data_IF_848842715501
#
_entry.id   IF_848842715501
#
_cell.length_a   1.000
_cell.length_b   1.000
_cell.length_c   1.000
_cell.angle_alpha   90.00
_cell.angle_beta   90.00
_cell.angle_gamma   90.00
#
_symmetry.space_group_name_H-M   'P 1'
#
loop_
_entity.id
_entity.type
_entity.pdbx_description
1 polymer ?
#
# COMPACT_ATOMS: atom_id res chain seq x y z
N UNK A 1 -4.66 14.14 -10.55
CA UNK A 1 -3.18 14.17 -9.99
C UNK A 1 -3.04 13.03 -9.19
N UNK A 2 -2.02 11.88 -9.60
CA UNK A 2 -2.24 10.72 -9.47
C UNK A 2 -1.08 10.86 -7.97
N UNK A 3 -1.05 9.82 -7.35
CA UNK A 3 -0.71 9.79 -6.00
C UNK A 3 0.16 8.94 -6.60
N UNK A 4 1.86 8.72 -6.11
CA UNK A 4 2.67 7.01 -6.40
C UNK A 4 2.87 7.16 -5.06
N UNK A 5 3.28 5.77 -4.43
CA UNK A 5 3.69 5.27 -3.01
C UNK A 5 4.73 4.03 -3.69
N UNK A 6 6.07 4.42 -4.03
CA UNK A 6 7.16 3.64 -4.66
C UNK A 6 7.18 2.29 -3.05
N UNK A 7 7.17 1.04 -3.91
CA UNK A 7 7.22 -0.21 -2.62
C UNK A 7 8.79 0.20 -2.45
N UNK A 8 9.40 -0.04 -1.10
CA UNK A 8 10.87 -0.24 -0.51
C UNK A 8 10.88 -1.46 -0.86
N UNK A 9 10.32 -2.52 -1.12
CA UNK A 9 10.64 -3.79 -0.91
C UNK A 9 11.76 -3.48 -2.27
N UNK A 10 11.36 -3.31 -2.86
CA UNK A 10 12.04 -3.00 -4.72
C UNK A 10 13.51 -2.61 -4.62
N UNK A 11 13.71 -1.48 -3.45
CA UNK A 11 14.69 -1.14 -3.40
C UNK A 11 16.08 -1.39 -2.58
N UNK A 12 17.05 -1.07 -2.85
CA UNK A 12 18.44 -1.39 -2.53
C UNK A 12 18.74 -1.37 -1.16
N UNK A 13 18.49 -2.58 -0.24
CA UNK A 13 18.49 -2.09 1.45
C UNK A 13 19.61 -1.99 1.87
N UNK A 14 20.86 -1.71 1.48
CA UNK A 14 22.10 -1.25 1.65
C UNK A 14 22.21 0.10 1.48
N UNK A 15 21.31 0.64 1.00
CA UNK A 15 21.03 2.39 1.06
C UNK A 15 19.99 2.43 1.14
N UNK A 16 18.76 1.85 1.88
CA UNK A 16 17.52 2.40 1.52
C UNK A 16 17.00 4.07 1.80
N UNK A 17 17.57 4.21 3.04
CA UNK A 17 17.23 6.07 2.74
C UNK A 17 18.01 7.17 2.12
N UNK A 18 18.72 6.48 1.26
CA UNK A 18 18.95 7.31 0.17
C UNK A 18 18.08 6.97 -1.00
N UNK A 19 17.30 5.78 -1.16
CA UNK A 19 16.55 5.57 -2.03
C UNK A 19 15.33 6.11 -1.67
N UNK A 20 15.04 5.80 -0.55
CA UNK A 20 13.63 6.23 -0.13
C UNK A 20 13.80 8.50 -0.52
N UNK A 21 14.53 8.70 0.07
CA UNK A 21 14.90 10.16 -0.44
C UNK A 21 14.83 10.61 -1.45
N UNK A 22 15.52 9.93 -2.64
CA UNK A 22 15.63 10.12 -3.95
C UNK A 22 14.00 9.96 -4.55
N UNK A 23 13.30 9.15 -4.39
CA UNK A 23 12.00 9.05 -5.12
C UNK A 23 10.84 9.81 -4.30
N UNK A 24 11.55 10.15 -2.92
CA UNK A 24 10.54 11.60 -2.11
C UNK A 24 10.73 13.07 -3.28
N UNK A 25 11.84 13.30 -3.25
CA UNK A 25 12.42 14.34 -4.02
C UNK A 25 11.97 14.34 -5.78
N UNK A 26 11.43 13.31 -6.14
CA UNK A 26 11.44 12.96 -7.14
C UNK A 26 9.69 13.32 -7.32
N UNK A 27 8.88 13.54 -6.50
CA UNK A 27 7.48 13.59 -6.22
C UNK A 27 7.00 12.28 -5.74
N UNK A 28 7.34 11.82 -5.59
CA UNK A 28 6.36 10.42 -4.48
C UNK A 28 6.00 11.20 -3.11
N UNK A 29 4.81 10.94 -2.89
CA UNK A 29 3.96 11.38 -1.84
C UNK A 29 4.01 10.47 -0.33
N UNK A 30 4.08 9.37 -1.12
CA UNK A 30 3.91 8.17 -0.11
C UNK A 30 5.09 7.32 -0.09
N UNK A 31 5.39 6.13 0.58
CA UNK A 31 6.65 5.41 0.85
C UNK A 31 5.60 4.04 1.06
N UNK A 32 5.71 2.95 0.47
CA UNK A 32 5.00 1.70 1.00
C UNK A 32 5.89 0.43 1.38
N UNK A 33 5.55 0.53 2.17
CA UNK A 33 6.33 -0.21 3.50
C UNK A 33 5.47 -1.39 3.49
N UNK A 34 6.33 -2.48 2.97
CA UNK A 34 5.72 -4.46 2.81
C UNK A 34 5.92 -5.14 3.93
N UNK A 35 5.13 -5.20 4.50
CA UNK A 35 5.66 -5.97 6.01
C UNK A 35 4.77 -7.44 5.44
N UNK A 36 5.83 -8.61 6.17
CA UNK A 36 5.66 -9.83 5.93
C UNK A 36 6.28 -11.02 6.75
N UNK A 37 5.56 -11.65 7.05
CA UNK A 37 5.86 -12.26 8.71
C UNK A 37 5.71 -14.06 8.35
N UNK A 38 6.11 -14.35 7.04
CA UNK A 38 6.53 -15.80 6.54
C UNK A 38 5.19 -16.57 6.96
N UNK A 39 4.42 -16.24 7.38
CA UNK A 39 2.74 -16.78 7.88
C UNK A 39 1.74 -16.45 6.72
N UNK A 40 1.36 -15.51 6.76
CA UNK A 40 0.21 -14.94 5.94
C UNK A 40 0.96 -14.95 4.37
N UNK A 41 2.01 -15.02 3.93
CA UNK A 41 2.92 -14.82 2.76
C UNK A 41 3.97 -15.75 3.29
N UNK A 42 4.42 -16.53 2.02
CA UNK A 42 5.55 -17.39 1.68
C UNK A 42 6.91 -17.35 2.04
N UNK A 43 7.13 -15.16 2.26
CA UNK A 43 8.58 -14.33 2.26
C UNK A 43 8.57 -13.76 3.77
N UNK A 44 9.28 -13.32 4.04
CA UNK A 44 9.73 -12.62 5.35
C UNK A 44 10.57 -11.35 4.81
N UNK A 45 10.02 -9.83 5.24
CA UNK A 45 10.79 -9.15 4.62
C UNK A 45 11.12 -8.21 5.71
N UNK A 46 10.88 -7.14 6.17
CA UNK A 46 11.05 -5.64 7.14
C UNK A 46 10.19 -5.51 8.30
N UNK A 47 10.23 -5.04 9.58
CA UNK A 47 9.46 -4.77 10.62
C UNK A 47 9.81 -3.56 11.24
N UNK A 48 9.18 -2.93 12.51
CA UNK A 48 8.89 -1.87 13.14
C UNK A 48 10.81 -1.56 12.73
N UNK A 49 11.30 -2.03 13.47
CA UNK A 49 13.20 -1.09 13.37
C UNK A 49 13.44 -0.74 12.40
N UNK A 50 12.95 -0.92 11.64
CA UNK A 50 13.90 -0.37 9.87
C UNK A 50 12.74 0.83 9.86
N UNK A 51 11.05 0.60 9.88
CA UNK A 51 10.32 1.96 9.82
C UNK A 51 10.61 2.87 10.74
N UNK A 52 11.26 2.66 12.05
CA UNK A 52 11.51 3.59 13.36
C UNK A 52 13.09 4.25 12.66
N UNK A 53 13.94 3.60 12.11
CA UNK A 53 14.89 4.17 11.57
C UNK A 53 14.88 5.03 10.36
N UNK A 54 13.96 4.63 9.47
CA UNK A 54 13.55 5.28 8.09
C UNK A 54 12.69 6.77 8.70
N UNK A 55 11.90 6.46 9.65
CA UNK A 55 11.13 7.66 10.48
C UNK A 55 11.69 8.55 11.19
N UNK A 56 13.54 7.95 11.86
CA UNK A 56 13.85 8.94 12.33
C UNK A 56 14.90 10.12 10.97
N UNK A 57 15.16 9.39 10.42
CA UNK A 57 15.69 10.12 9.24
C UNK A 57 15.11 11.36 8.38
N UNK A 58 13.55 10.73 8.21
CA UNK A 58 12.84 11.15 7.20
C UNK A 58 11.59 11.33 8.00
N UNK A 59 11.37 12.09 9.12
CA UNK A 59 10.19 12.24 10.30
C UNK A 59 8.63 13.19 9.44
N UNK A 60 8.71 13.78 8.38
CA UNK A 60 7.74 14.24 7.47
C UNK A 60 7.42 13.33 6.21
N UNK A 61 7.87 12.06 5.75
CA UNK A 61 7.63 11.10 5.03
C UNK A 61 6.39 10.49 5.58
N UNK A 62 5.33 10.27 4.43
CA UNK A 62 4.42 9.59 5.09
C UNK A 62 4.48 8.06 4.64
N UNK A 63 4.17 7.18 5.22
CA UNK A 63 4.65 5.50 5.60
C UNK A 63 3.06 5.19 5.75
N UNK A 64 3.03 4.44 4.00
CA UNK A 64 1.77 3.68 3.79
C UNK A 64 2.44 2.18 4.39
N UNK A 65 1.54 1.59 5.60
CA UNK A 65 2.35 0.01 6.34
C UNK A 65 1.50 -0.77 5.57
N UNK A 66 1.79 -1.18 5.03
CA UNK A 66 1.16 -2.73 4.47
C UNK A 66 1.59 -3.93 4.83
N UNK A 67 0.32 -4.19 5.97
CA UNK A 67 0.29 -5.35 6.73
C UNK A 67 0.16 -7.04 6.04
N UNK A 68 1.10 -7.49 5.28
CA UNK A 68 0.68 -9.03 4.87
C UNK A 68 1.32 -9.65 5.83
N UNK A 69 0.37 -9.55 7.33
CA UNK A 69 0.87 -10.66 8.03
C UNK A 69 -0.22 -11.21 9.02
N UNK A 70 -0.55 -12.55 9.54
CA UNK A 70 -0.86 -13.36 10.15
C UNK A 70 -2.21 -13.03 11.46
N UNK A 71 -1.84 -11.86 12.00
CA UNK A 71 -1.88 -10.89 13.43
C UNK A 71 -1.46 -9.63 13.19
N UNK A 72 -2.33 -8.76 12.86
CA UNK A 72 -2.03 -7.52 12.47
C UNK A 72 -2.60 -6.74 13.73
N UNK A 73 -3.71 -7.03 14.59
CA UNK A 73 -3.71 -6.47 15.66
C UNK A 73 -2.73 -5.85 16.83
N UNK A 74 -2.07 -7.38 17.02
CA UNK A 74 -0.88 -7.41 18.06
C UNK A 74 -0.14 -6.06 17.35
N UNK A 75 0.25 -5.46 15.92
CA UNK A 75 1.46 -4.85 15.59
C UNK A 75 0.94 -2.96 15.58
N UNK A 76 -0.73 -3.24 15.72
CA UNK A 76 -1.50 -1.73 15.70
C UNK A 76 -0.25 -0.77 15.84
N UNK A 77 -0.30 -0.78 17.51
CA UNK A 77 0.45 -0.16 18.48
C UNK A 77 1.80 0.62 18.16
N UNK A 78 3.11 -1.02 17.75
CA UNK A 78 4.39 -1.42 17.47
C UNK A 78 4.82 -0.21 16.01
N UNK A 79 3.81 -0.44 14.66
CA UNK A 79 4.21 0.28 13.75
C UNK A 79 3.52 1.72 13.81
N UNK A 80 2.72 2.25 14.74
CA UNK A 80 2.24 3.49 15.35
C UNK A 80 3.75 4.34 15.72
N UNK A 81 3.75 3.30 16.54
CA UNK A 81 5.18 4.03 18.08
C UNK A 81 6.35 4.29 16.54
N UNK A 82 6.50 3.61 15.65
CA UNK A 82 7.58 3.50 14.79
C UNK A 82 7.65 4.01 13.55
N UNK A 83 6.38 5.21 13.70
CA UNK A 83 5.99 6.31 12.73
C UNK A 83 4.87 5.61 11.35
N UNK A 84 4.27 4.60 11.51
CA UNK A 84 3.24 4.57 10.70
C UNK A 84 2.50 5.97 10.57
N UNK A 85 2.21 6.22 9.22
CA UNK A 85 1.08 7.37 9.25
C UNK A 85 -0.38 6.68 9.02
N UNK A 86 -0.18 5.69 8.18
CA UNK A 86 -1.41 4.72 7.70
C UNK A 86 -0.96 3.25 7.43
N UNK A 87 -1.69 2.29 8.50
CA UNK A 87 -1.88 0.70 8.63
C UNK A 87 -2.50 0.32 7.61
N UNK A 88 -1.90 -0.06 6.74
CA UNK A 88 -3.61 -1.12 5.78
C UNK A 88 -2.91 -2.99 5.98
N UNK A 89 -4.17 -3.45 5.89
CA UNK A 89 -3.80 -4.99 6.50
C UNK A 89 -5.31 -5.44 5.57
N UNK A 90 -4.68 -6.97 5.49
CA UNK A 90 -5.59 -7.70 4.85
C UNK A 90 -7.22 -8.17 5.43
N UNK A 91 -8.02 -8.44 4.60
CA UNK A 91 -9.47 -8.95 5.00
C UNK A 91 -9.13 -10.44 5.59
N UNK A 92 -8.20 -10.95 4.93
CA UNK A 92 -8.00 -12.39 5.13
C UNK A 92 -6.84 -12.76 5.87
N UNK A 93 -7.12 -11.48 6.96
CA UNK A 93 -6.02 -12.52 8.55
C UNK A 93 -6.66 -12.97 9.18
N UNK A 94 -5.99 -13.67 10.17
CA UNK A 94 -6.74 -14.27 11.51
C UNK A 94 -7.02 -13.64 12.48
N UNK A 95 -7.24 -12.19 12.73
CA UNK A 95 -7.79 -11.26 13.98
C UNK A 95 -9.17 -10.93 13.16
N UNK A 96 -9.92 -10.10 14.20
CA UNK A 96 -11.16 -9.72 14.16
C UNK A 96 -10.75 -7.94 13.18
N UNK A 97 -11.39 -7.95 12.32
CA UNK A 97 -11.10 -7.18 11.52
C UNK A 97 -11.68 -5.59 12.54
N UNK A 98 -12.80 -5.78 12.86
CA UNK A 98 -13.29 -4.34 13.52
C UNK A 98 -12.81 -3.94 14.85
N UNK A 99 -12.03 -4.74 15.54
CA UNK A 99 -11.31 -4.84 16.56
C UNK A 99 -9.54 -4.46 15.90
N UNK A 100 -9.32 -4.85 14.89
CA UNK A 100 -8.57 -4.53 14.53
C UNK A 100 -7.96 -2.69 13.64
N UNK A 101 -9.66 -2.60 12.87
CA UNK A 101 -9.22 -1.25 12.41
C UNK A 101 -9.35 -0.17 13.74
N UNK A 102 -10.41 -0.52 14.50
CA UNK A 102 -10.63 0.43 15.83
C UNK A 102 -8.91 0.25 17.33
N UNK A 103 -8.17 -1.00 16.95
CA UNK A 103 -6.70 -0.56 17.60
C UNK A 103 -5.85 0.46 16.54
N UNK A 104 -6.03 0.00 15.03
CA UNK A 104 -5.27 0.76 14.63
C UNK A 104 -5.84 2.53 14.54
N UNK A 105 -7.02 2.95 14.55
CA UNK A 105 -7.26 4.14 14.71
C UNK A 105 -7.17 5.00 16.34
N UNK A 106 -7.25 3.97 17.31
CA UNK A 106 -7.07 4.31 18.87
C UNK A 106 -5.19 4.88 18.54
N UNK A 107 -4.53 4.73 17.50
CA UNK A 107 -3.06 4.90 17.74
C UNK A 107 -2.90 6.52 16.91
N UNK A 108 -4.15 7.18 16.29
CA UNK A 108 -4.01 8.00 15.61
C UNK A 108 -3.18 7.82 14.50
N UNK A 109 -3.17 6.83 14.01
CA UNK A 109 -2.94 6.55 12.35
C UNK A 109 -3.92 6.08 11.28
N UNK A 110 -4.09 6.39 10.13
CA UNK A 110 -5.32 6.21 9.11
C UNK A 110 -5.37 4.72 9.50
N UNK A 111 -6.23 4.02 8.70
CA UNK A 111 -6.30 2.60 8.56
C UNK A 111 -6.70 2.44 7.01
N UNK A 112 -6.23 1.48 6.53
CA UNK A 112 -6.37 1.35 5.41
C UNK A 112 -6.54 -0.61 5.28
N UNK A 113 -7.65 -1.14 4.92
CA UNK A 113 -8.27 -2.73 4.62
C UNK A 113 -7.82 -2.99 2.94
N UNK A 114 -7.44 -4.04 2.85
CA UNK A 114 -6.25 -4.71 1.23
C UNK A 114 -7.29 -5.76 1.23
N UNK A 115 -7.86 -6.04 0.10
CA UNK A 115 -7.94 -7.71 -0.36
C UNK A 115 -7.32 -8.10 -1.65
N UNK A 116 -6.84 -9.35 -1.15
CA UNK A 116 -6.40 -10.16 -2.13
C UNK A 116 -6.87 -10.61 -3.54
N UNK A 117 -6.52 -11.36 -4.42
CA UNK A 117 -6.79 -11.11 -6.03
C UNK A 117 -8.21 -12.01 -6.10
N UNK A 118 -8.04 -13.62 -4.95
CA UNK A 118 -9.35 -14.23 -4.88
C UNK A 118 -10.20 -13.61 -4.02
N UNK A 119 -10.20 -12.63 -3.80
CA UNK A 119 -11.24 -12.03 -2.31
C UNK A 119 -12.14 -11.18 -3.26
N UNK A 120 -13.57 -10.90 -3.19
CA UNK A 120 -15.02 -10.25 -4.01
C UNK A 120 -14.55 -8.70 -3.00
N UNK A 121 -14.40 -7.63 -4.15
CA UNK A 121 -14.63 -6.52 -3.60
C UNK A 121 -15.74 -6.23 -2.74
N UNK A 122 -17.13 -6.72 -2.38
CA UNK A 122 -18.38 -6.63 -1.93
C UNK A 122 -17.85 -6.94 -0.44
N UNK A 123 -16.74 -7.79 -0.43
CA UNK A 123 -16.33 -8.38 1.44
C UNK A 123 -15.85 -7.33 2.30
N UNK A 124 -15.62 -6.32 1.59
CA UNK A 124 -15.47 -5.16 2.14
C UNK A 124 -16.41 -3.90 2.86
N UNK A 125 -17.77 -4.17 2.03
CA UNK A 125 -18.79 -3.33 2.40
C UNK A 125 -19.26 -3.19 3.69
N UNK A 126 -18.92 -3.84 5.09
CA UNK A 126 -19.05 -3.62 5.72
C UNK A 126 -18.34 -2.49 6.82
N UNK A 127 -17.22 -2.39 5.89
CA UNK A 127 -16.13 -1.92 6.88
C UNK A 127 -15.71 -0.30 5.70
N UNK A 128 -16.20 0.08 4.57
CA UNK A 128 -15.98 1.22 3.75
C UNK A 128 -16.05 2.20 4.20
N UNK A 129 -17.39 3.01 5.24
CA UNK A 129 -17.41 4.29 5.58
C UNK A 129 -16.42 4.34 6.65
N UNK A 130 -15.98 3.79 7.19
CA UNK A 130 -14.41 3.93 8.45
C UNK A 130 -13.13 3.94 7.83
N UNK A 131 -12.64 3.64 6.76
CA UNK A 131 -11.68 3.24 5.96
C UNK A 131 -11.16 4.92 5.68
N UNK A 132 -9.73 4.85 5.57
CA UNK A 132 -9.05 6.09 4.96
C UNK A 132 -8.45 5.38 3.31
N UNK A 133 -7.86 4.30 3.64
CA UNK A 133 -8.00 3.81 2.17
C UNK A 133 -8.67 1.90 1.94
N UNK A 134 -8.43 1.64 0.48
CA UNK A 134 -9.00 0.40 0.27
C UNK A 134 -7.78 0.21 -0.99
N UNK A 135 -6.80 -0.72 -0.22
CA UNK A 135 -6.03 -1.34 -1.48
C UNK A 135 -6.59 -2.71 -2.02
N UNK A 136 -6.43 -3.10 -2.96
CA UNK A 136 -6.17 -3.81 -3.88
C UNK A 136 -5.02 -4.67 -4.39
N UNK A 137 -5.00 -5.86 -4.17
CA UNK A 137 -3.56 -6.43 -4.79
C UNK A 137 -4.08 -6.98 -5.90
N UNK A 138 -2.98 -6.72 -7.21
CA UNK A 138 -3.47 -6.99 -8.74
C UNK A 138 -2.02 -7.92 -8.95
N UNK A 139 -1.92 -8.30 -8.00
CA UNK A 139 -0.76 -9.77 -7.69
C UNK A 139 -1.49 -10.82 -6.09
N UNK A 140 -0.73 -11.89 -6.18
CA UNK A 140 -0.43 -12.59 -5.02
C UNK A 140 0.50 -11.81 -3.98
N UNK A 141 -0.03 -11.54 -3.10
CA UNK A 141 1.01 -10.96 -2.09
C UNK A 141 1.79 -11.83 -1.87
N UNK A 142 3.50 -11.33 -1.08
CA UNK A 142 4.52 -12.01 -0.44
C UNK A 142 5.85 -11.45 -1.76
N UNK A 143 5.77 -11.62 -2.92
CA UNK A 143 6.87 -10.84 -3.89
C UNK A 143 6.78 -10.17 -4.72
N UNK A 144 8.12 -8.70 -4.88
CA UNK A 144 8.19 -8.14 -5.97
C UNK A 144 7.78 -8.53 -7.17
N UNK A 145 7.41 -7.71 -8.01
CA UNK A 145 8.01 -8.12 -9.92
C UNK A 145 6.93 -8.97 -10.38
N UNK A 146 5.88 -9.06 -10.07
CA UNK A 146 4.99 -10.03 -10.77
C UNK A 146 4.19 -9.99 -11.57
N UNK A 147 3.58 -10.37 -12.59
CA UNK A 147 2.77 -9.89 -13.49
C UNK A 147 1.37 -9.51 -12.81
N UNK A 148 1.46 -8.25 -13.49
CA UNK A 148 0.00 -8.02 -13.07
C UNK A 148 -1.42 -8.18 -13.54
N UNK A 149 -2.34 -8.79 -12.90
CA UNK A 149 -3.62 -9.50 -13.16
C UNK A 149 -5.08 -8.44 -13.26
N UNK A 150 -5.48 -8.62 -14.85
CA UNK A 150 -6.38 -7.30 -14.83
C UNK A 150 -7.65 -7.37 -14.37
N UNK A 151 -7.90 -8.66 -13.50
CA UNK A 151 -9.63 -8.86 -12.60
C UNK A 151 -9.35 -7.68 -11.72
N UNK A 152 -8.01 -7.24 -11.34
CA UNK A 152 -7.94 -6.34 -10.22
C UNK A 152 -8.58 -4.89 -10.75
N UNK A 153 -9.10 -4.78 -12.15
CA UNK A 153 -9.53 -3.87 -12.75
C UNK A 153 -11.09 -3.51 -12.28
N UNK A 154 -11.56 -4.51 -12.40
CA UNK A 154 -12.98 -4.61 -12.03
C UNK A 154 -13.12 -4.23 -10.38
N UNK A 155 -12.35 -4.99 -9.82
CA UNK A 155 -12.36 -4.20 -8.54
C UNK A 155 -12.41 -3.13 -7.78
N UNK A 156 -11.40 -2.71 -8.91
CA UNK A 156 -11.53 -0.89 -8.89
C UNK A 156 -12.68 -0.06 -9.40
N UNK A 157 -12.89 -0.97 -10.01
CA UNK A 157 -14.49 -0.10 -10.99
C UNK A 157 -15.73 -0.39 -9.43
N UNK A 158 -15.32 -1.06 -9.34
CA UNK A 158 -16.66 -1.34 -8.52
C UNK A 158 -16.35 -0.95 -7.07
N UNK A 159 -15.22 -0.63 -6.46
CA UNK A 159 -15.33 0.01 -5.24
C UNK A 159 -15.20 1.81 -5.61
N UNK A 160 -15.16 2.17 -7.08
CA UNK A 160 -15.14 3.25 -7.24
C UNK A 160 -16.55 3.89 -7.34
N UNK A 161 -17.55 3.07 -7.25
CA UNK A 161 -18.90 3.15 -7.86
C UNK A 161 -19.48 2.92 -5.90
N UNK A 162 -18.79 2.40 -5.72
CA UNK A 162 -19.02 1.83 -4.18
C UNK A 162 -18.86 3.19 -3.45
N UNK A 163 -18.01 3.93 -3.60
CA UNK A 163 -17.45 5.20 -3.09
C UNK A 163 -18.48 6.12 -3.43
N UNK A 164 -18.98 6.78 -4.50
CA UNK A 164 -19.79 7.34 -4.72
C UNK A 164 -21.57 7.11 -4.01
N UNK A 165 -21.61 6.27 -4.56
CA UNK A 165 -22.92 5.86 -3.61
C UNK A 165 -23.29 6.03 -2.44
N UNK A 166 -21.95 5.64 -1.54
CA UNK A 166 -21.73 5.63 -0.21
C UNK A 166 -21.65 7.49 0.41
N UNK A 167 -21.23 7.85 -0.89
CA UNK A 167 -20.31 9.60 -0.62
C UNK A 167 -19.61 9.28 1.07
N UNK A 168 -18.89 8.23 0.44
CA UNK A 168 -17.55 7.63 1.00
C UNK A 168 -16.14 8.59 0.85
N UNK A 169 -14.99 8.80 1.51
CA UNK A 169 -13.60 9.03 1.14
C UNK A 169 -12.53 8.78 0.99
N UNK A 170 -12.43 7.30 1.44
CA UNK A 170 -11.59 6.39 1.09
C UNK A 170 -10.91 6.71 -0.08
N UNK A 171 -9.39 6.74 -0.24
CA UNK A 171 -8.52 6.59 -1.55
C UNK A 171 -8.44 4.97 -1.85
N UNK A 172 -8.50 4.70 -3.38
CA UNK A 172 -8.29 3.50 -4.01
C UNK A 172 -6.87 3.27 -4.31
N UNK A 173 -6.17 2.40 -3.92
CA UNK A 173 -4.74 2.06 -4.01
C UNK A 173 -4.70 0.87 -4.60
N UNK A 174 -3.91 0.31 -5.53
CA UNK A 174 -3.50 -0.75 -6.52
C UNK A 174 -1.99 -0.60 -5.98
N UNK A 175 -1.68 -2.24 -6.10
CA UNK A 175 -0.44 -2.41 -5.80
C UNK A 175 -0.37 -4.27 -6.46
N UNK A 176 1.25 -4.49 -7.67
CA UNK A 176 1.52 -5.40 -7.78
C UNK A 176 1.69 -5.14 -9.50
N UNK A 177 2.49 -5.17 -10.04
CA UNK A 177 3.02 -5.36 -10.98
C UNK A 177 2.40 -3.89 -12.03
N UNK A 178 1.97 -3.00 -11.37
CA UNK A 178 2.42 -1.44 -11.72
C UNK A 178 3.15 -1.16 -12.76
N UNK A 179 3.06 -0.49 -13.83
CA UNK A 179 4.56 -0.07 -14.83
C UNK A 179 3.73 1.01 -15.64
N UNK A 180 4.46 1.65 -16.39
CA UNK A 180 4.12 2.52 -17.53
C UNK A 180 3.12 1.76 -18.60
N UNK A 181 3.00 0.86 -18.19
CA UNK A 181 1.99 0.02 -19.12
C UNK A 181 0.36 0.06 -18.54
N UNK A 182 0.51 -0.43 -17.47
CA UNK A 182 -0.61 -0.80 -16.71
C UNK A 182 -0.97 0.33 -15.60
N UNK A 183 -0.50 1.56 -15.18
CA UNK A 183 -1.06 2.41 -14.53
C UNK A 183 -1.79 3.39 -15.02
N UNK A 184 -2.21 3.67 -16.74
CA UNK A 184 -2.65 4.13 -17.54
C UNK A 184 -4.53 3.49 -16.78
N UNK A 185 -4.38 2.06 -17.06
CA UNK A 185 -5.65 1.40 -16.75
C UNK A 185 -6.06 1.15 -15.54
N UNK A 186 -5.37 1.39 -14.40
CA UNK A 186 -5.40 1.42 -12.89
C UNK A 186 -6.17 2.68 -13.05
N UNK A 187 -5.68 3.78 -13.15
CA UNK A 187 -6.11 5.07 -12.87
C UNK A 187 -7.40 5.50 -13.49
N UNK A 188 -7.73 4.63 -14.97
CA UNK A 188 -8.70 4.70 -15.63
C UNK A 188 -9.85 4.13 -15.12
N UNK A 189 -9.34 2.98 -14.14
CA UNK A 189 -10.54 1.93 -13.29
C UNK A 189 -10.56 3.06 -12.28
N UNK A 190 -10.36 3.90 -11.75
CA UNK A 190 -10.18 4.75 -10.08
C UNK A 190 -9.25 5.06 -9.11
N UNK A 191 -8.23 4.31 -9.76
CA UNK A 191 -6.87 4.46 -8.75
C UNK A 191 -7.24 5.97 -8.63
N UNK A 192 -6.78 5.83 -6.94
CA UNK A 192 -6.17 7.35 -6.95
C UNK A 192 -4.41 7.31 -6.54
N UNK A 193 -4.06 6.34 -5.80
CA UNK A 193 -2.80 5.74 -5.74
C UNK A 193 -1.90 4.39 -6.27
N UNK A 194 -0.87 4.82 -6.88
CA UNK A 194 -0.53 3.61 -7.65
C UNK A 194 1.11 3.09 -6.62
N UNK A 195 0.94 1.67 -6.15
CA UNK A 195 1.76 1.36 -5.73
C UNK A 195 3.13 0.80 -6.90
N UNK A 196 4.53 1.31 -7.35
CA UNK A 196 5.26 0.65 -7.84
C UNK A 196 6.73 0.59 -7.27
N UNK A 197 6.71 -0.69 -7.70
CA UNK A 197 8.20 -1.19 -7.04
C UNK A 197 9.43 -1.45 -8.30
N UNK A 198 9.95 -2.57 -8.22
CA UNK A 198 10.05 -2.52 -9.92
C UNK A 198 10.52 -1.81 -10.71
N UNK A 199 9.09 -1.48 -11.28
CA UNK A 199 8.85 0.08 -12.37
C UNK A 199 10.24 1.39 -12.28
N UNK A 200 9.93 1.42 -10.54
CA UNK A 200 10.44 2.97 -10.19
C UNK A 200 11.80 2.09 -9.50
N UNK A 201 12.47 1.42 -8.60
CA UNK A 201 13.81 1.19 -8.34
C UNK A 201 14.46 0.37 -9.37
N UNK A 202 13.90 -0.48 -9.79
CA UNK A 202 14.74 -1.30 -11.37
C UNK A 202 15.15 -0.18 -12.80
N UNK A 203 14.37 1.21 -12.71
CA UNK A 203 14.42 1.68 -13.75
C UNK A 203 15.93 2.21 -13.89
N UNK A 204 16.08 2.67 -15.09
CA UNK A 204 17.60 3.32 -15.28
C UNK A 204 17.81 4.50 -14.68
N UNK A 205 16.35 5.42 -14.60
CA UNK A 205 16.51 6.63 -13.62
C UNK A 205 15.18 6.33 -12.85
N UNK A 206 14.99 6.02 -11.89
CA UNK A 206 14.02 6.02 -10.89
C UNK A 206 13.16 7.30 -10.84
N UNK A 207 13.66 8.50 -10.56
CA UNK A 207 13.23 9.50 -10.42
C UNK A 207 12.51 10.16 -11.56
N UNK A 208 12.87 9.52 -12.82
CA UNK A 208 12.15 9.51 -14.08
C UNK A 208 11.03 9.33 -13.91
N UNK A 209 11.00 7.82 -13.26
CA UNK A 209 9.59 6.37 -13.12
C UNK A 209 8.78 7.12 -12.29
N UNK A 210 9.14 7.96 -11.66
CA UNK A 210 8.52 8.71 -10.03
C UNK A 210 6.99 9.59 -11.01
N UNK A 211 8.39 10.61 -11.84
CA UNK A 211 7.81 11.16 -12.66
C UNK A 211 6.42 11.30 -13.42
N UNK A 212 6.71 10.23 -14.31
CA UNK A 212 5.98 9.65 -15.06
C UNK A 212 4.38 9.09 -14.65
N UNK A 213 4.71 8.16 -13.97
CA UNK A 213 3.72 7.75 -12.53
C UNK A 213 2.82 8.99 -12.32
N UNK A 214 3.15 9.65 -11.57
CA UNK A 214 2.15 11.06 -11.03
C UNK A 214 1.84 12.02 -12.35
N UNK A 215 2.09 12.21 -13.24
CA UNK A 215 1.79 12.54 -14.01
C UNK A 215 0.53 12.00 -15.12
N UNK A 216 0.09 10.93 -14.42
CA UNK A 216 -1.15 10.24 -14.96
C UNK A 216 -2.50 10.90 -13.87
#
# INVERSE_FOLDING_TARGET
MTIVSPSILSADFTKLGADCRMVLDAGAQMLHYDVMDGHFVPNISFGVPVLKSLHKGMPAAFYDVHLMISHPLAYAEPFAKAGATLQNFHLECEDDIQQTIDAIKAQGCKVGLTIKPGTAPEALAPYLDQLDLVLVMSVEPGFGGQKFMPSSLEKLRWLREERARRSAHFLLEVDGGVDDATAPLCVEAGADILVAGSAVFGAADPAAAVRRLAAL
#
